data_IF_461450558962
#
_entry.id   IF_461450558962
#
_cell.length_a   1.000
_cell.length_b   1.000
_cell.length_c   1.000
_cell.angle_alpha   90.00
_cell.angle_beta   90.00
_cell.angle_gamma   90.00
#
_symmetry.space_group_name_H-M   'P 1'
#
loop_
_entity.id
_entity.type
_entity.pdbx_description
1 polymer ?
#
# COMPACT_ATOMS: atom_id res chain seq x y z
N UNK A 1 25.55 -2.77 14.37
CA UNK A 1 25.35 -3.46 13.30
C UNK A 1 24.42 -3.38 12.26
N UNK A 2 25.06 -2.28 11.30
CA UNK A 2 23.98 -1.61 10.19
C UNK A 2 23.62 -2.45 8.82
N UNK A 3 25.07 -2.93 8.06
CA UNK A 3 25.21 -3.57 6.99
C UNK A 3 24.93 -4.91 6.98
N UNK A 4 24.56 -5.95 8.36
CA UNK A 4 23.77 -7.13 7.99
C UNK A 4 22.57 -7.02 8.54
N UNK A 5 21.91 -5.59 8.96
CA UNK A 5 20.53 -5.72 8.64
C UNK A 5 19.68 -4.95 7.19
N UNK A 6 21.21 -4.54 6.60
CA UNK A 6 20.76 -4.65 5.11
C UNK A 6 20.88 -5.74 4.36
N UNK A 7 21.59 -6.73 4.38
CA UNK A 7 21.91 -7.31 3.65
C UNK A 7 20.87 -8.37 4.02
N UNK A 8 20.16 -8.55 5.32
CA UNK A 8 19.19 -9.58 5.43
C UNK A 8 18.05 -9.04 5.02
N UNK A 9 18.02 -7.88 4.74
CA UNK A 9 16.61 -7.09 4.27
C UNK A 9 16.69 -7.07 2.48
N UNK A 10 17.63 -7.34 1.70
CA UNK A 10 17.71 -7.08 0.42
C UNK A 10 17.79 -8.99 0.44
N UNK A 11 18.12 -9.68 0.89
CA UNK A 11 18.07 -11.08 0.30
C UNK A 11 16.34 -11.43 0.68
N UNK A 12 15.86 -11.17 2.14
CA UNK A 12 14.16 -10.82 2.14
C UNK A 12 13.54 -10.87 0.55
N UNK A 13 14.09 -9.38 0.16
CA UNK A 13 13.03 -8.66 -0.63
C UNK A 13 13.11 -9.55 -1.83
N UNK A 14 14.32 -9.68 -2.65
CA UNK A 14 14.98 -10.81 -3.87
C UNK A 14 14.10 -12.05 -3.29
N UNK A 15 14.29 -12.63 -2.19
CA UNK A 15 13.51 -13.93 -2.05
C UNK A 15 11.99 -14.01 -2.76
N UNK A 16 11.47 -12.97 -2.12
CA UNK A 16 9.46 -12.23 -1.73
C UNK A 16 9.26 -11.69 -3.71
N UNK A 17 10.45 -11.35 -4.20
CA UNK A 17 10.80 -10.45 -5.47
C UNK A 17 9.76 -9.90 -5.14
N UNK A 18 10.08 -8.84 -4.20
CA UNK A 18 9.37 -7.46 -3.21
C UNK A 18 9.51 -6.65 -4.64
N UNK A 19 9.06 -5.71 -4.53
CA UNK A 19 8.65 -4.33 -5.77
C UNK A 19 8.72 -3.25 -4.95
N UNK A 20 9.35 -2.36 -4.92
CA UNK A 20 8.91 -0.65 -4.59
C UNK A 20 7.84 -0.18 -5.12
N UNK A 21 6.84 0.03 -4.44
CA UNK A 21 5.82 0.99 -5.08
C UNK A 21 6.31 2.49 -4.84
N UNK A 22 5.73 2.97 -6.26
CA UNK A 22 6.03 4.96 -6.10
C UNK A 22 5.01 5.83 -5.71
N UNK A 23 4.09 4.95 -4.87
CA UNK A 23 2.91 6.01 -4.17
C UNK A 23 4.05 6.96 -3.44
N UNK A 24 3.17 7.98 -3.03
CA UNK A 24 3.68 9.22 -2.57
C UNK A 24 2.65 9.88 -1.75
N UNK A 25 3.12 10.51 -0.52
CA UNK A 25 1.89 11.86 0.67
C UNK A 25 1.42 12.05 -0.39
N UNK A 26 0.02 12.42 -1.13
CA UNK A 26 -1.19 13.71 -1.62
C UNK A 26 -1.37 12.87 -3.05
N UNK A 27 -0.91 11.68 -2.72
CA UNK A 27 -1.29 10.96 -4.13
C UNK A 27 -2.85 10.36 -4.40
N UNK A 28 -3.49 10.49 -4.54
CA UNK A 28 -5.17 9.88 -5.38
C UNK A 28 -4.99 8.31 -5.45
N UNK A 29 -5.80 7.44 -4.56
CA UNK A 29 -5.88 6.43 -5.12
C UNK A 29 -7.32 5.70 -4.43
N UNK A 30 -7.28 4.41 -5.15
CA UNK A 30 -8.68 3.62 -5.44
C UNK A 30 -8.44 2.37 -4.51
N UNK A 31 -9.39 2.23 -3.48
CA UNK A 31 -9.21 1.11 -2.61
C UNK A 31 -9.96 -0.01 -3.24
N UNK A 32 -9.25 -1.72 -2.95
CA UNK A 32 -10.04 -2.74 -3.47
C UNK A 32 -11.42 -2.57 -2.67
N UNK A 33 -12.76 -2.92 -2.96
CA UNK A 33 -13.80 -3.10 -2.75
C UNK A 33 -14.13 -4.63 -2.40
N UNK A 34 -14.75 -5.41 -1.25
CA UNK A 34 -15.40 -6.61 -0.90
C UNK A 34 -15.94 -6.83 -2.38
N UNK A 35 -15.54 -7.87 -3.15
CA UNK A 35 -16.34 -8.26 -4.24
C UNK A 35 -17.74 -8.42 -4.11
N UNK A 36 -18.87 -7.74 -4.39
CA UNK A 36 -19.79 -7.98 -4.15
C UNK A 36 -20.67 -8.92 -5.28
N UNK A 37 -20.32 -8.86 -6.55
CA UNK A 37 -21.05 -9.39 -7.78
C UNK A 37 -19.71 -9.73 -8.95
N UNK A 38 -20.45 -10.39 -10.04
CA UNK A 38 -19.39 -11.04 -11.34
C UNK A 38 -19.16 -9.83 -11.80
N UNK A 39 -20.09 -8.84 -11.66
CA UNK A 39 -19.98 -7.71 -12.77
C UNK A 39 -19.51 -6.43 -11.95
N UNK A 40 -19.56 -6.28 -10.62
CA UNK A 40 -19.09 -5.15 -9.65
C UNK A 40 -18.00 -4.56 -9.88
N UNK A 41 -17.45 -3.61 -9.88
CA UNK A 41 -16.07 -2.60 -10.37
C UNK A 41 -14.94 -3.51 -8.79
N UNK A 42 -14.29 -4.04 -9.30
CA UNK A 42 -13.21 -4.07 -8.32
C UNK A 42 -12.52 -2.92 -7.33
N UNK A 43 -13.05 -1.97 -7.43
CA UNK A 43 -12.24 -0.82 -6.34
C UNK A 43 -13.41 0.20 -6.14
N UNK A 44 -13.42 0.42 -4.61
CA UNK A 44 -14.37 1.56 -4.28
C UNK A 44 -14.24 2.86 -5.27
N UNK A 45 -15.12 3.35 -6.02
CA UNK A 45 -15.13 4.28 -6.49
C UNK A 45 -14.84 6.01 -5.78
N UNK A 46 -14.67 6.16 -4.44
CA UNK A 46 -14.37 7.16 -3.72
C UNK A 46 -12.65 7.00 -3.74
N UNK A 47 -12.40 8.72 -3.84
CA UNK A 47 -10.93 8.48 -4.25
C UNK A 47 -10.08 9.33 -2.75
N UNK A 48 -9.05 7.98 -2.54
CA UNK A 48 -8.34 8.01 -0.85
C UNK A 48 -7.23 9.01 -1.34
N UNK A 49 -6.84 9.66 -0.21
CA UNK A 49 -5.42 10.41 -0.31
C UNK A 49 -4.59 9.38 0.29
N UNK A 50 -2.99 9.22 0.14
CA UNK A 50 -2.36 9.12 0.70
C UNK A 50 -1.75 10.13 1.91
N UNK A 51 -2.14 9.67 2.55
CA UNK A 51 -1.56 10.47 4.18
C UNK A 51 -0.15 10.36 4.94
N UNK A 52 0.12 9.20 4.99
CA UNK A 52 1.44 8.45 6.01
C UNK A 52 1.76 7.54 4.69
N UNK A 53 3.24 7.46 4.93
CA UNK A 53 4.02 5.86 4.03
C UNK A 53 4.94 5.62 5.31
N UNK A 54 4.98 4.35 5.56
CA UNK A 54 6.11 4.23 6.76
C UNK A 54 6.59 2.78 6.26
N UNK A 55 7.84 2.45 5.22
CA UNK A 55 8.54 1.75 4.93
C UNK A 55 7.69 1.16 3.83
N UNK A 56 6.83 -0.14 3.47
CA UNK A 56 6.56 -0.64 2.82
C UNK A 56 4.58 -0.73 3.02
N UNK A 57 4.17 0.17 4.43
CA UNK A 57 3.11 0.25 4.96
C UNK A 57 2.56 1.70 4.30
N UNK A 58 1.29 1.63 3.78
CA UNK A 58 0.75 3.12 3.73
C UNK A 58 -0.36 3.51 3.88
N UNK A 59 -0.92 4.54 4.61
CA UNK A 59 -2.33 5.17 4.81
C UNK A 59 -2.73 6.36 4.45
N UNK A 60 -3.78 5.65 3.74
CA UNK A 60 -4.82 6.74 2.91
C UNK A 60 -6.26 7.04 3.75
N UNK A 61 -6.56 8.07 3.38
CA UNK A 61 -7.75 8.86 4.55
C UNK A 61 -9.00 9.30 3.45
N UNK A 62 -9.65 9.52 3.43
CA UNK A 62 -11.02 9.92 2.98
C UNK A 62 -11.86 11.15 4.34
N UNK A 63 -12.69 11.70 4.21
CA UNK A 63 -13.53 12.32 4.87
C UNK A 63 -13.99 11.44 6.05
N UNK A 64 -14.50 10.44 5.43
CA UNK A 64 -14.99 9.29 6.49
C UNK A 64 -14.02 8.02 7.55
N UNK A 65 -13.09 7.96 6.14
CA UNK A 65 -12.79 6.65 6.85
C UNK A 65 -11.14 7.36 6.49
N UNK A 66 -10.50 6.00 7.59
CA UNK A 66 -8.98 5.85 7.27
C UNK A 66 -8.73 4.22 7.21
N UNK A 67 -7.42 3.94 6.26
CA UNK A 67 -7.40 2.95 5.87
C UNK A 67 -5.80 2.95 5.82
N UNK A 68 -5.22 1.41 6.68
CA UNK A 68 -3.68 1.15 6.13
C UNK A 68 -3.55 -0.17 5.48
N UNK A 69 -2.55 0.15 4.54
CA UNK A 69 -2.34 -1.77 3.38
C UNK A 69 -1.09 -1.23 4.48
N UNK A 70 -0.75 -2.95 4.98
CA UNK A 70 0.04 -3.44 5.18
C UNK A 70 0.58 -4.65 3.96
N UNK A 71 2.08 -4.92 3.54
CA UNK A 71 2.46 -6.07 1.81
C UNK A 71 2.83 -7.53 2.78
#
# INVERSE_FOLDING_TARGET
DWKRKEQMKQYADEKRKATQHKLKIGDQVLVKQQKLDKLSTPYNPQPYTVIKQHGPMITAKTEDNELTRDN
#
